data_IF_880801491000
#
_entry.id   IF_880801491000
#
_cell.length_a   1.000
_cell.length_b   1.000
_cell.length_c   1.000
_cell.angle_alpha   90.00
_cell.angle_beta   90.00
_cell.angle_gamma   90.00
#
_symmetry.space_group_name_H-M   'P 1'
#
loop_
_entity.id
_entity.type
_entity.pdbx_description
1 polymer ?
#
# COMPACT_ATOMS: atom_id res chain seq x y z
N UNK A 1 -3.22 7.00 -6.55
CA UNK A 1 -3.21 5.63 -5.74
C UNK A 1 -4.78 5.72 -5.71
N UNK A 2 -5.92 4.32 -6.44
CA UNK A 2 -6.86 4.20 -5.88
C UNK A 2 -7.02 4.21 -4.51
N UNK A 3 -7.69 4.35 -3.95
CA UNK A 3 -7.86 4.79 -2.65
C UNK A 3 -9.08 2.59 -2.12
N UNK A 4 -7.89 1.83 -1.67
CA UNK A 4 -7.83 0.31 -1.26
C UNK A 4 -9.22 0.10 -0.25
N UNK A 5 -10.37 -0.18 -0.51
CA UNK A 5 -11.34 -0.56 0.35
C UNK A 5 -11.60 -2.22 0.41
N UNK A 6 -11.04 -2.50 2.05
CA UNK A 6 -11.13 -3.40 2.01
C UNK A 6 -12.31 -4.20 3.19
N UNK A 7 -12.75 -5.08 2.31
CA UNK A 7 -14.15 -5.76 3.24
C UNK A 7 -14.05 -5.81 4.66
N UNK A 8 -15.13 -5.92 4.87
CA UNK A 8 -15.74 -6.00 6.46
C UNK A 8 -14.75 -7.52 7.16
N UNK A 9 -13.99 -7.28 8.26
CA UNK A 9 -13.00 -7.99 9.09
C UNK A 9 -13.38 -7.98 10.30
N UNK A 10 -13.33 -9.32 10.88
CA UNK A 10 -13.33 -10.00 11.94
C UNK A 10 -12.23 -8.79 12.82
N UNK A 11 -12.13 -8.09 14.39
CA UNK A 11 -11.57 -7.56 15.05
C UNK A 11 -10.25 -8.74 15.32
N UNK A 12 -9.07 -8.16 15.14
CA UNK A 12 -7.68 -9.16 15.34
C UNK A 12 -7.78 -10.16 13.93
N UNK A 13 -8.42 -10.11 12.99
CA UNK A 13 -8.29 -11.00 12.05
C UNK A 13 -7.72 -10.80 10.54
N UNK A 14 -6.30 -10.67 9.98
CA UNK A 14 -5.88 -10.02 9.42
C UNK A 14 -6.60 -10.35 7.76
N UNK A 15 -7.01 -9.06 7.10
CA UNK A 15 -7.45 -9.33 5.33
C UNK A 15 -6.39 -10.56 4.73
N UNK A 16 -7.30 -10.57 3.42
CA UNK A 16 -6.40 -10.73 2.34
C UNK A 16 -5.49 -9.69 2.01
N UNK A 17 -4.54 -10.01 0.83
CA UNK A 17 -3.20 -8.69 0.56
C UNK A 17 -4.08 -8.30 -0.46
N UNK A 18 -4.47 -6.42 -0.17
CA UNK A 18 -4.60 -5.92 -1.69
C UNK A 18 -3.71 -5.38 -1.96
N UNK A 19 -3.18 -6.00 -4.06
CA UNK A 19 -2.15 -5.18 -4.76
C UNK A 19 -2.72 -3.91 -4.75
N UNK A 20 -1.63 -2.56 -4.57
CA UNK A 20 -1.58 -2.03 -5.42
C UNK A 20 -0.52 -1.45 -6.58
N UNK A 21 -0.32 -1.11 -7.59
CA UNK A 21 0.85 -0.63 -8.25
C UNK A 21 0.78 1.19 -8.56
N UNK A 22 1.73 0.90 -8.11
CA UNK A 22 2.74 2.24 -8.26
C UNK A 22 3.04 2.66 -10.10
N UNK A 23 2.78 3.95 -11.04
CA UNK A 23 3.24 3.54 -12.10
C UNK A 23 4.03 5.12 -12.36
N UNK A 24 4.85 5.12 -12.76
CA UNK A 24 5.92 6.54 -12.82
C UNK A 24 5.12 7.08 -13.99
N UNK A 25 4.74 7.74 -13.96
CA UNK A 25 3.68 8.69 -15.14
C UNK A 25 4.98 10.10 -15.63
N UNK A 26 6.16 9.88 -14.82
CA UNK A 26 6.74 10.88 -15.00
C UNK A 26 7.83 11.23 -16.16
N UNK A 27 8.94 11.99 -16.70
CA UNK A 27 9.20 12.10 -17.47
C UNK A 27 11.25 11.65 -17.14
N UNK A 28 11.71 11.76 -16.15
CA UNK A 28 12.60 11.53 -15.03
C UNK A 28 12.24 9.82 -14.38
N UNK A 29 13.30 9.27 -13.79
CA UNK A 29 14.11 8.48 -12.54
C UNK A 29 12.63 8.54 -11.31
N UNK A 30 11.93 7.97 -10.73
CA UNK A 30 11.14 8.06 -9.38
C UNK A 30 11.92 7.48 -8.39
N UNK A 31 12.85 8.10 -7.75
CA UNK A 31 13.40 6.94 -6.37
C UNK A 31 12.51 6.63 -5.39
N UNK A 32 12.08 5.89 -5.31
CA UNK A 32 11.50 4.83 -3.76
C UNK A 32 12.00 4.69 -2.65
N UNK A 33 12.43 5.41 -1.91
CA UNK A 33 13.07 5.24 -0.38
C UNK A 33 12.44 4.18 0.14
N UNK A 34 10.84 4.34 0.65
CA UNK A 34 10.26 3.87 1.44
C UNK A 34 8.74 4.01 0.72
N UNK A 35 7.59 2.55 1.44
CA UNK A 35 6.23 2.75 1.38
C UNK A 35 6.03 2.61 3.04
N UNK A 36 5.32 3.13 3.61
CA UNK A 36 5.25 3.31 5.12
C UNK A 36 3.31 3.42 5.18
N UNK A 37 2.99 1.90 5.80
CA UNK A 37 1.41 2.20 5.90
C UNK A 37 1.49 2.56 7.62
N UNK A 38 0.02 2.79 7.79
CA UNK A 38 -0.17 3.87 8.86
C UNK A 38 -1.27 2.63 9.50
N UNK A 39 -1.82 3.11 10.83
CA UNK A 39 -3.40 2.46 11.48
C UNK A 39 -3.12 1.18 11.52
N UNK A 40 -4.09 0.61 10.97
CA UNK A 40 -4.21 -0.96 11.07
C UNK A 40 -4.02 -1.63 9.91
N UNK A 41 -3.39 -1.16 9.16
CA UNK A 41 -2.32 -1.40 7.46
C UNK A 41 -1.18 -1.63 7.71
N UNK A 42 -1.16 -2.86 7.42
CA UNK A 42 0.91 -3.75 7.33
C UNK A 42 0.84 -3.46 5.33
N UNK A 43 2.26 -3.72 5.48
CA UNK A 43 2.62 -4.29 4.04
C UNK A 43 2.44 -5.96 3.60
N UNK A 44 2.21 -6.85 3.56
CA UNK A 44 2.46 -8.07 3.34
C UNK A 44 3.49 -8.28 2.42
N UNK A 45 3.98 -7.27 1.20
CA UNK A 45 5.21 -7.33 0.83
C UNK A 45 5.04 -6.02 -0.07
N UNK A 46 6.73 -5.71 -0.44
CA UNK A 46 6.76 -4.40 -1.54
C UNK A 46 7.70 -5.05 -2.84
N UNK A 47 7.16 -4.62 -3.36
CA UNK A 47 8.54 -4.51 -4.25
C UNK A 47 8.49 -2.82 -5.10
N UNK A 48 7.99 -2.29 -4.24
CA UNK A 48 8.46 -1.11 -4.66
C UNK A 48 9.61 -0.21 -3.99
N UNK A 49 10.79 -0.39 -4.73
CA UNK A 49 12.08 -0.30 -3.89
C UNK A 49 12.96 0.28 -5.15
N UNK A 50 13.68 0.98 -4.49
CA UNK A 50 15.30 1.91 -5.38
C UNK A 50 14.44 2.81 -6.47
N UNK A 51 14.63 2.53 -7.61
CA UNK A 51 14.07 3.55 -8.69
C UNK A 51 13.89 2.75 -9.71
N UNK A 52 12.43 3.83 -10.19
CA UNK A 52 11.28 3.62 -11.32
C UNK A 52 11.84 4.43 -11.95
N UNK A 53 11.81 3.60 -13.22
CA UNK A 53 12.40 4.62 -14.35
C UNK A 53 11.07 4.99 -15.17
N UNK A 54 10.84 6.12 -15.95
CA UNK A 54 10.15 6.56 -16.51
C UNK A 54 9.14 5.53 -17.41
N UNK A 55 7.86 5.20 -17.45
CA UNK A 55 6.90 4.15 -17.48
C UNK A 55 7.52 3.32 -17.04
N UNK A 56 7.92 3.05 -16.49
CA UNK A 56 8.47 1.89 -15.28
C UNK A 56 6.90 1.56 -14.12
N UNK A 57 6.78 0.72 -13.72
CA UNK A 57 5.48 0.14 -12.88
C UNK A 57 6.31 -1.02 -11.49
N UNK A 58 5.82 -0.65 -10.52
CA UNK A 58 5.90 -1.51 -9.32
C UNK A 58 4.91 -1.72 -8.38
N UNK A 59 4.92 -2.95 -7.47
CA UNK A 59 3.63 -3.09 -6.86
C UNK A 59 4.04 -3.40 -5.05
N UNK A 60 3.16 -3.66 -4.38
CA UNK A 60 3.07 -3.32 -2.96
C UNK A 60 1.98 -4.31 -2.73
N UNK A 61 1.55 -5.45 -1.84
CA UNK A 61 0.69 -5.40 -1.02
C UNK A 61 0.47 -4.70 0.54
N UNK A 62 -0.41 -4.57 0.83
CA UNK A 62 -1.11 -3.71 2.01
C UNK A 62 -2.55 -5.01 2.33
N UNK A 63 -2.20 -5.45 3.73
CA UNK A 63 -3.24 -5.96 4.36
C UNK A 63 -3.78 -5.18 5.54
N UNK A 64 -5.19 -5.53 6.14
CA UNK A 64 -6.15 -4.81 6.83
C UNK A 64 -5.78 -5.71 8.31
N UNK A 65 -5.84 -5.01 9.68
CA UNK A 65 -6.31 -6.00 10.61
C UNK A 65 -6.78 -5.50 11.77
N UNK A 66 -8.40 -5.03 11.96
CA UNK A 66 -8.52 -4.15 12.70
C UNK A 66 -8.82 -4.32 14.28
N UNK A 67 -8.00 -3.48 14.81
CA UNK A 67 -7.90 -3.15 16.02
C UNK A 67 -8.91 -3.33 17.10
N UNK A 68 -10.27 -2.42 16.36
CA UNK A 68 -11.56 -2.45 16.93
C UNK A 68 -12.47 -2.45 15.80
N UNK A 69 -13.58 -2.55 16.42
CA UNK A 69 -14.90 -2.81 15.09
C UNK A 69 -15.41 -0.98 14.84
N UNK A 70 -15.61 -0.85 13.74
CA UNK A 70 -16.05 0.33 12.91
C UNK A 70 -15.35 0.68 11.83
N UNK A 71 -15.44 1.99 11.17
CA UNK A 71 -14.76 2.13 9.86
C UNK A 71 -13.18 2.67 10.32
N UNK A 72 -11.99 2.01 9.94
CA UNK A 72 -10.57 2.34 10.11
C UNK A 72 -10.26 2.74 8.90
N UNK A 73 -9.14 4.38 8.83
CA UNK A 73 -9.16 4.92 7.62
C UNK A 73 -7.15 4.59 8.21
N UNK A 74 -6.38 4.63 7.40
CA UNK A 74 -5.16 4.47 7.45
C UNK A 74 -4.47 5.72 6.06
N UNK A 75 -3.11 5.39 5.79
CA UNK A 75 -2.76 6.28 5.04
C UNK A 75 -1.25 4.91 4.20
N UNK A 76 -1.37 4.85 3.17
CA UNK A 76 0.06 4.96 2.59
C UNK A 76 1.16 5.71 2.09
N UNK A 77 1.85 6.07 2.67
CA UNK A 77 2.68 7.10 2.61
C UNK A 77 4.29 6.41 1.32
N UNK A 78 4.53 6.96 0.66
CA UNK A 78 5.92 7.12 -0.33
C UNK A 78 6.85 8.12 -0.28
N UNK A 79 7.92 7.90 -0.06
CA UNK A 79 8.57 8.82 -0.10
C UNK A 79 10.05 8.11 -0.86
#
# INVERSE_FOLDING_TARGET
>A
PPEGIFDAQPVGTPSYSAFTYLYNNSKGNLTISSVVPSGDFALAFNYCTGTLVPTGSCYYGVTFTPTAGGIRTGKITIT
#
